data_IF_115780718465
#
_entry.id   IF_115780718465
#
_cell.length_a   1.000
_cell.length_b   1.000
_cell.length_c   1.000
_cell.angle_alpha   90.00
_cell.angle_beta   90.00
_cell.angle_gamma   90.00
#
_symmetry.space_group_name_H-M   'P 1'
#
loop_
_entity.id
_entity.type
_entity.pdbx_description
1 polymer ?
#
# COMPACT_ATOMS: atom_id res chain seq x y z
N UNK A 1 3.51 -24.86 5.39
CA UNK A 1 2.63 -23.94 6.04
C UNK A 1 1.65 -23.75 5.04
N UNK A 2 0.43 -24.19 4.87
CA UNK A 2 -0.51 -23.66 4.40
C UNK A 2 -0.91 -22.56 3.77
N UNK A 3 -1.07 -22.51 2.62
CA UNK A 3 -1.49 -20.72 2.06
C UNK A 3 -2.82 -19.74 3.28
N UNK A 4 -3.50 -20.30 3.78
CA UNK A 4 -4.20 -20.13 4.73
C UNK A 4 -4.29 -19.87 5.96
N UNK A 5 -3.03 -20.79 6.59
CA UNK A 5 -2.53 -20.92 7.74
C UNK A 5 -1.78 -19.26 8.59
N UNK A 6 -2.23 -19.09 9.82
CA UNK A 6 -1.76 -17.95 9.96
C UNK A 6 -0.02 -17.37 10.03
N UNK A 7 0.22 -16.27 9.72
CA UNK A 7 1.87 -16.04 9.85
C UNK A 7 2.45 -15.94 11.25
N UNK A 8 3.28 -17.03 11.27
CA UNK A 8 3.91 -16.91 12.52
C UNK A 8 4.42 -15.66 13.08
N UNK A 9 4.01 -15.62 15.11
CA UNK A 9 5.02 -14.24 15.47
C UNK A 9 5.14 -14.71 16.42
N UNK A 10 6.31 -14.05 17.01
CA UNK A 10 6.31 -14.16 18.57
C UNK A 10 5.85 -12.59 19.92
N UNK A 11 6.42 -13.07 20.61
CA UNK A 11 5.82 -12.28 22.33
C UNK A 11 6.17 -10.69 21.50
N UNK A 12 7.56 -10.65 20.81
CA UNK A 12 7.97 -9.23 20.23
C UNK A 12 7.28 -8.53 19.40
N UNK A 13 6.59 -9.39 18.48
CA UNK A 13 5.66 -8.75 17.71
C UNK A 13 4.79 -8.59 18.12
N UNK A 14 3.87 -9.66 18.93
CA UNK A 14 2.59 -9.45 19.37
C UNK A 14 2.42 -8.30 20.46
N UNK A 15 3.38 -7.39 21.24
CA UNK A 15 3.73 -6.65 21.96
C UNK A 15 3.68 -5.24 20.58
N UNK A 16 4.30 -5.41 19.51
CA UNK A 16 4.76 -4.37 18.41
C UNK A 16 3.51 -3.92 18.01
N UNK A 17 2.85 -5.21 17.60
CA UNK A 17 1.19 -4.70 17.19
C UNK A 17 0.38 -4.13 17.64
N UNK A 18 0.41 -4.37 19.45
CA UNK A 18 -0.59 -4.09 20.40
C UNK A 18 -0.54 -2.59 20.23
N UNK A 19 1.21 -2.13 20.28
CA UNK A 19 1.48 -0.61 20.56
C UNK A 19 1.19 0.13 19.33
N UNK A 20 1.22 -0.45 18.35
CA UNK A 20 0.70 -0.07 16.99
C UNK A 20 -0.76 0.72 16.98
N UNK A 21 -1.82 -0.62 17.20
CA UNK A 21 -3.05 -0.09 17.70
C UNK A 21 -3.42 0.76 18.65
N UNK A 22 -2.86 0.67 19.97
CA UNK A 22 -2.82 1.67 20.73
C UNK A 22 -2.32 3.05 20.51
N UNK A 23 -1.43 3.66 19.13
CA UNK A 23 -1.05 4.51 18.86
C UNK A 23 0.25 5.08 19.94
N UNK A 24 0.77 4.00 20.71
CA UNK A 24 1.56 4.49 21.87
C UNK A 24 3.35 3.35 21.32
N UNK A 25 3.51 3.07 20.08
CA UNK A 25 4.44 2.38 19.56
C UNK A 25 5.43 3.81 19.38
N UNK A 26 6.67 2.88 20.20
CA UNK A 26 7.99 3.41 19.85
C UNK A 26 8.53 3.00 18.14
N UNK A 27 9.69 3.52 17.87
CA UNK A 27 10.00 3.64 16.76
C UNK A 27 10.81 2.34 16.13
N UNK A 28 11.41 1.48 17.15
CA UNK A 28 11.33 -0.44 17.18
C UNK A 28 10.61 -0.97 17.02
N UNK A 29 9.35 -0.88 17.66
CA UNK A 29 8.03 -1.66 17.81
C UNK A 29 7.19 -1.19 16.24
N UNK A 30 6.98 -0.02 15.93
CA UNK A 30 7.20 0.58 14.40
C UNK A 30 7.18 -0.22 13.58
N UNK A 31 8.92 -0.15 13.13
CA UNK A 31 9.40 -1.00 12.03
C UNK A 31 8.86 -2.48 12.36
N UNK A 32 9.23 -3.09 13.50
CA UNK A 32 9.52 -4.62 13.50
C UNK A 32 7.51 -5.14 13.25
N UNK A 33 6.58 -3.86 13.50
CA UNK A 33 5.33 -4.79 13.07
C UNK A 33 4.94 -4.58 11.98
N UNK A 34 5.50 -3.28 10.93
CA UNK A 34 5.03 -2.83 9.64
C UNK A 34 6.33 -4.27 8.57
N UNK A 35 7.45 -4.67 9.55
CA UNK A 35 8.19 -5.45 8.78
C UNK A 35 7.20 -6.81 9.07
N UNK A 36 6.89 -7.09 9.56
CA UNK A 36 6.06 -8.48 10.20
C UNK A 36 4.98 -8.12 9.47
N UNK A 37 4.30 -7.28 8.98
CA UNK A 37 2.39 -6.92 8.22
C UNK A 37 3.32 -7.04 6.83
N UNK A 38 4.10 -6.46 6.59
CA UNK A 38 4.53 -6.81 4.60
C UNK A 38 5.27 -7.76 4.19
N UNK A 39 6.36 -8.43 5.17
CA UNK A 39 6.75 -9.59 5.13
C UNK A 39 6.15 -11.03 5.05
N UNK A 40 5.65 -11.11 6.46
CA UNK A 40 5.32 -12.37 7.11
C UNK A 40 3.58 -12.47 6.74
N UNK A 41 3.11 -11.63 7.42
CA UNK A 41 1.85 -11.62 7.06
C UNK A 41 1.01 -11.35 5.69
N UNK A 42 1.70 -10.95 4.85
CA UNK A 42 1.21 -10.38 3.71
C UNK A 42 2.38 -10.87 2.25
N UNK A 43 3.17 -11.55 2.85
CA UNK A 43 4.31 -12.78 2.25
C UNK A 43 4.64 -12.21 0.65
N UNK A 44 4.82 -10.74 0.86
CA UNK A 44 5.28 -9.70 -0.86
C UNK A 44 6.40 -10.78 -1.39
N UNK A 45 7.59 -11.12 -0.48
CA UNK A 45 8.52 -11.85 -1.24
C UNK A 45 8.51 -13.02 -1.71
N UNK A 46 6.94 -13.73 -1.30
CA UNK A 46 6.70 -15.01 -1.78
C UNK A 46 6.62 -15.28 -3.67
N UNK A 47 7.04 -15.85 -3.77
CA UNK A 47 6.08 -16.29 -4.89
C UNK A 47 4.71 -16.69 -5.19
N UNK A 48 4.19 -16.24 -6.23
CA UNK A 48 2.69 -17.06 -6.32
C UNK A 48 2.47 -18.88 -6.11
N UNK A 49 1.87 -19.38 -5.27
CA UNK A 49 1.75 -20.60 -4.88
C UNK A 49 1.49 -21.60 -6.48
N UNK A 50 2.28 -22.33 -6.63
CA UNK A 50 2.10 -22.80 -8.58
C UNK A 50 1.41 -24.22 -7.78
N UNK A 51 0.99 -24.67 -7.74
CA UNK A 51 0.15 -25.93 -7.26
C UNK A 51 -1.40 -26.02 -7.79
N UNK A 52 -1.82 -27.32 -7.94
CA UNK A 52 -3.04 -27.43 -8.60
C UNK A 52 -4.40 -27.29 -7.59
N UNK A 53 -3.71 -26.73 -6.38
CA UNK A 53 -5.05 -25.94 -5.30
C UNK A 53 -5.11 -24.50 -5.68
N UNK A 54 -5.96 -24.11 -6.75
CA UNK A 54 -5.76 -22.71 -7.43
C UNK A 54 -6.81 -21.86 -6.29
N UNK A 55 -7.47 -22.12 -5.19
CA UNK A 55 -7.95 -21.50 -3.83
C UNK A 55 -7.77 -21.30 -3.29
N UNK A 56 -6.15 -22.04 -2.98
CA UNK A 56 -5.27 -21.84 -1.80
C UNK A 56 -4.22 -20.78 -2.76
N UNK A 57 -4.10 -20.79 -3.80
CA UNK A 57 -3.09 -19.57 -4.48
C UNK A 57 -4.23 -17.81 -4.72
N UNK A 58 -5.24 -18.38 -4.75
CA UNK A 58 -5.95 -16.59 -4.53
C UNK A 58 -6.17 -16.53 -3.48
N UNK A 59 -6.51 -17.07 -2.32
CA UNK A 59 -6.39 -16.29 -1.10
C UNK A 59 -4.33 -15.86 -0.84
N UNK A 60 -3.62 -16.69 -1.12
CA UNK A 60 -2.39 -16.13 -1.05
C UNK A 60 -2.34 -15.19 -1.71
N UNK A 61 -2.49 -14.99 -2.99
CA UNK A 61 -1.97 -13.69 -3.95
C UNK A 61 -3.15 -12.92 -3.14
N UNK A 62 -4.21 -12.67 -2.89
CA UNK A 62 -5.37 -11.89 -2.05
C UNK A 62 -4.47 -11.12 -1.12
N UNK A 63 -3.80 -12.25 -0.19
CA UNK A 63 -3.10 -11.03 1.02
C UNK A 63 -1.72 -10.72 0.69
N UNK A 64 -1.04 -11.04 -0.70
CA UNK A 64 0.27 -10.13 -1.45
C UNK A 64 -0.05 -9.47 -2.00
N UNK A 65 -1.42 -9.02 -2.40
CA UNK A 65 -2.38 -8.06 -3.09
C UNK A 65 -1.88 -6.69 -1.63
N UNK A 66 -2.69 -6.81 -0.50
CA UNK A 66 -2.78 -5.91 0.14
C UNK A 66 -1.53 -5.49 0.92
N UNK A 67 -0.38 -6.62 1.04
CA UNK A 67 0.76 -6.16 1.34
C UNK A 67 1.71 -4.86 0.24
N UNK A 68 1.22 -5.65 -1.03
CA UNK A 68 1.93 -4.52 -2.18
C UNK A 68 1.18 -3.49 -2.10
N UNK A 69 0.26 -3.39 -1.29
CA UNK A 69 -0.37 -1.72 -1.95
C UNK A 69 0.08 -0.59 -0.78
N UNK A 70 0.67 -1.40 0.62
CA UNK A 70 1.25 -1.14 1.67
C UNK A 70 2.95 -0.39 1.09
N UNK A 71 3.15 -1.63 0.51
CA UNK A 71 5.17 -1.27 0.10
C UNK A 71 4.99 -0.06 -1.08
N UNK A 72 3.88 -0.02 -1.98
CA UNK A 72 4.15 0.74 -2.95
C UNK A 72 3.82 2.19 -2.03
N UNK A 73 3.09 2.73 -1.26
CA UNK A 73 3.04 4.00 -0.48
C UNK A 73 4.45 4.14 -0.11
N UNK A 74 5.90 3.60 0.01
CA UNK A 74 6.91 3.92 0.11
C UNK A 74 7.76 4.24 -0.55
N UNK A 75 6.77 4.58 -2.01
CA UNK A 75 7.58 5.36 -3.00
C UNK A 75 6.72 6.95 -2.88
N UNK A 76 6.75 7.83 -2.95
CA UNK A 76 6.68 8.87 -3.24
C UNK A 76 5.34 9.30 -4.45
N UNK A 77 6.11 8.27 -5.40
CA UNK A 77 5.77 8.53 -6.98
C UNK A 77 3.84 7.98 -6.41
N UNK A 78 3.29 6.93 -5.79
CA UNK A 78 2.19 6.40 -5.39
C UNK A 78 1.33 7.86 -5.62
N UNK A 79 1.78 8.87 -4.68
CA UNK A 79 0.67 9.65 -4.73
C UNK A 79 -0.03 10.19 -6.26
N UNK A 80 1.00 9.88 -7.58
CA UNK A 80 0.51 9.90 -8.87
C UNK A 80 -0.55 9.21 -9.17
N UNK A 81 -0.89 7.73 -8.54
CA UNK A 81 -1.95 6.86 -8.49
C UNK A 81 -2.92 7.17 -8.05
N UNK A 82 -3.04 8.30 -7.11
CA UNK A 82 -4.22 8.13 -6.00
C UNK A 82 -5.66 8.63 -7.21
N UNK A 83 -7.06 8.80 -6.60
CA UNK A 83 -8.11 9.43 -7.48
C UNK A 83 -8.01 10.37 -7.72
N UNK A 84 -7.55 11.66 -6.64
CA UNK A 84 -7.73 12.95 -6.85
C UNK A 84 -6.30 13.51 -7.82
N UNK A 85 -5.26 12.80 -8.05
CA UNK A 85 -4.15 12.90 -8.97
C UNK A 85 -4.77 12.91 -10.18
N UNK A 86 -5.30 11.90 -10.51
CA UNK A 86 -5.91 11.16 -11.89
C UNK A 86 -6.87 12.29 -12.06
N UNK A 87 -7.74 12.56 -11.37
CA UNK A 87 -9.08 14.09 -11.28
C UNK A 87 -8.16 15.18 -11.72
N UNK A 88 -7.45 15.50 -11.55
CA UNK A 88 -6.49 16.98 -11.54
C UNK A 88 -6.09 16.92 -12.74
N UNK A 89 -5.23 15.72 -13.39
CA UNK A 89 -4.86 15.23 -14.35
C UNK A 89 -5.49 15.11 -15.91
N UNK A 90 -7.21 14.69 -15.39
CA UNK A 90 -8.00 14.77 -16.44
C UNK A 90 -8.93 16.28 -16.34
N UNK A 91 -8.97 16.87 -15.59
CA UNK A 91 -9.70 18.48 -15.27
C UNK A 91 -9.22 19.27 -16.67
N UNK A 92 -9.85 19.99 -17.82
CA UNK A 92 -9.63 20.47 -18.90
C UNK A 92 -8.99 21.32 -18.61
N UNK A 93 -7.37 21.54 -19.12
CA UNK A 93 -6.77 22.83 -18.79
C UNK A 93 -7.56 24.00 -18.93
N UNK A 94 -7.45 25.47 -18.51
CA UNK A 94 -8.08 26.39 -18.53
C UNK A 94 -7.40 27.18 -19.95
N UNK A 95 -7.90 27.21 -20.95
CA UNK A 95 -7.31 27.85 -21.38
C UNK A 95 -6.92 29.60 -21.36
N UNK A 96 -5.78 30.05 -20.94
CA UNK A 96 -5.77 31.62 -20.40
C UNK A 96 -6.62 32.35 -21.62
N UNK A 97 -7.89 32.91 -21.81
CA UNK A 97 -8.13 33.95 -22.93
C UNK A 97 -7.01 34.66 -23.22
N UNK A 98 -7.37 35.00 -24.81
CA UNK A 98 -6.78 35.47 -25.66
C UNK A 98 -6.87 37.25 -24.45
N UNK A 99 -5.54 38.06 -24.80
CA UNK A 99 -5.14 39.24 -24.76
C UNK A 99 -6.41 40.03 -24.96
N UNK A 100 -6.98 40.89 -24.56
CA UNK A 100 -8.21 41.70 -25.15
C UNK A 100 -7.16 42.97 -25.60
N UNK A 101 -7.09 43.32 -27.15
CA UNK A 101 -6.07 44.14 -27.27
C UNK A 101 -6.81 45.52 -27.44
N UNK A 102 -6.27 46.67 -26.06
CA UNK A 102 -6.92 48.26 -26.24
C UNK A 102 -7.07 48.79 -27.44
N UNK A 103 -8.01 49.08 -27.63
CA UNK A 103 -8.99 50.55 -29.07
C UNK A 103 -8.29 51.29 -28.05
N UNK A 104 -7.30 51.99 -28.82
CA UNK A 104 -6.85 53.30 -28.76
C UNK A 104 -8.09 54.23 -29.42
N UNK A 105 -8.46 55.32 -28.75
CA UNK A 105 -9.54 56.35 -29.11
C UNK A 105 -8.39 57.26 -30.07
#
# INVERSE_FOLDING_TARGET
>A
MEAHAPAPYDKSILMAIRACFAGNANEGQQKAAMEWIVLEASRTRHLSFAGEATHATAFADGRRFVGMQVAGMLDAKALDHTTEAKALKRAPRQIRGKRQEAKND
#
